data_IF_674283477108
#
_entry.id   IF_674283477108
#
_cell.length_a   1.000
_cell.length_b   1.000
_cell.length_c   1.000
_cell.angle_alpha   90.00
_cell.angle_beta   90.00
_cell.angle_gamma   90.00
#
_symmetry.space_group_name_H-M   'P 1'
#
loop_
_entity.id
_entity.type
_entity.pdbx_description
1 polymer ?
#
# COMPACT_ATOMS: atom_id res chain seq x y z
N UNK A 1 -8.85 0.85 14.63
CA UNK A 1 -9.55 2.12 14.57
C UNK A 1 -8.53 3.30 13.44
N UNK A 2 -9.30 3.56 13.18
CA UNK A 2 -8.69 4.71 11.72
C UNK A 2 -7.88 5.84 12.61
N UNK A 3 -6.38 5.55 12.35
CA UNK A 3 -5.19 6.72 12.21
C UNK A 3 -5.37 8.01 11.20
N UNK A 4 -5.67 9.15 11.50
CA UNK A 4 -5.71 9.77 10.23
C UNK A 4 -4.04 10.51 10.14
N UNK A 5 -3.58 10.44 9.08
CA UNK A 5 -1.97 10.63 8.85
C UNK A 5 -2.18 11.76 8.00
N UNK A 6 -3.43 12.88 7.85
CA UNK A 6 -3.33 14.37 7.38
C UNK A 6 -4.39 14.36 6.30
N UNK A 7 -3.71 15.47 5.59
CA UNK A 7 -4.87 15.78 4.06
C UNK A 7 -4.06 16.28 3.14
N UNK A 8 -4.56 16.06 1.78
CA UNK A 8 -3.59 16.24 0.87
C UNK A 8 -4.55 17.06 0.02
N UNK A 9 -3.87 17.74 -1.15
CA UNK A 9 -4.96 18.45 -2.23
C UNK A 9 -4.80 18.01 -3.13
N UNK A 10 -5.96 17.72 -4.08
CA UNK A 10 -6.03 16.79 -5.36
C UNK A 10 -6.78 17.96 -6.39
N UNK A 11 -5.68 18.02 -7.52
CA UNK A 11 -6.45 18.77 -8.56
C UNK A 11 -7.92 18.45 -9.00
N UNK A 12 -9.43 19.07 -9.08
CA UNK A 12 -10.63 17.92 -9.38
C UNK A 12 -10.74 17.04 -8.62
N UNK A 13 -10.69 17.08 -7.18
CA UNK A 13 -10.87 16.06 -6.47
C UNK A 13 -11.37 17.39 -4.83
N UNK A 14 -10.36 17.59 -4.81
CA UNK A 14 -10.49 18.92 -3.89
C UNK A 14 -9.48 18.42 -2.25
N UNK A 15 -10.28 18.22 -1.28
CA UNK A 15 -9.41 18.01 -0.27
C UNK A 15 -9.53 16.55 0.22
N UNK A 16 -8.49 15.40 0.00
CA UNK A 16 -8.27 13.65 0.68
C UNK A 16 -7.94 13.31 1.48
N UNK A 17 -8.24 13.01 2.80
CA UNK A 17 -7.26 12.50 3.95
C UNK A 17 -6.91 11.24 4.00
N UNK A 18 -6.09 10.83 4.75
CA UNK A 18 -5.16 9.96 4.14
C UNK A 18 -5.22 9.28 5.59
N UNK A 19 -5.65 7.97 5.80
CA UNK A 19 -5.59 6.88 7.07
C UNK A 19 -5.40 5.98 6.86
N UNK A 20 -4.51 5.40 8.18
CA UNK A 20 -3.89 4.22 8.60
C UNK A 20 -4.77 3.23 8.77
N UNK A 21 -5.26 2.07 8.55
CA UNK A 21 -6.24 1.38 8.96
C UNK A 21 -6.23 -0.17 9.28
N UNK A 22 -6.75 -0.89 10.00
CA UNK A 22 -6.55 -2.19 10.48
C UNK A 22 -7.32 -3.09 8.97
N UNK A 23 -7.20 -3.69 8.21
CA UNK A 23 -8.45 -4.88 7.11
C UNK A 23 -9.58 -4.93 7.62
N UNK A 24 -10.40 -5.06 8.77
CA UNK A 24 -11.11 -5.35 9.38
C UNK A 24 -12.09 -3.66 9.65
N UNK A 25 -11.41 -2.84 9.48
CA UNK A 25 -11.90 -1.17 9.45
C UNK A 25 -12.53 -1.01 8.22
N UNK A 26 -14.00 -0.52 8.66
CA UNK A 26 -14.91 -0.44 7.50
C UNK A 26 -14.59 0.86 6.29
N UNK A 27 -13.87 1.67 6.49
CA UNK A 27 -12.98 2.37 5.16
C UNK A 27 -11.99 1.65 5.10
N UNK A 28 -11.82 0.00 5.22
CA UNK A 28 -11.19 -0.98 4.07
C UNK A 28 -11.78 -1.31 3.35
N UNK A 29 -13.21 -1.75 4.01
CA UNK A 29 -14.19 -2.40 2.98
C UNK A 29 -14.25 -2.52 1.58
N UNK A 30 -14.19 -1.07 1.03
CA UNK A 30 -14.53 -0.60 -0.29
C UNK A 30 -13.93 -1.51 -1.28
N UNK A 31 -12.87 -1.12 -0.23
CA UNK A 31 -11.11 -1.64 -0.97
C UNK A 31 -10.82 -3.36 -1.43
N UNK A 32 -11.29 -3.77 -0.24
CA UNK A 32 -11.18 -4.89 -0.16
C UNK A 32 -12.57 -5.90 -1.30
N UNK A 33 -13.47 -5.22 -1.11
CA UNK A 33 -14.62 -6.06 -1.95
C UNK A 33 -14.77 -5.34 -3.17
N UNK A 34 -14.02 -4.73 -4.15
CA UNK A 34 -13.56 -3.71 -5.49
C UNK A 34 -12.53 -4.52 -5.70
N UNK A 35 -11.23 -5.15 -5.38
CA UNK A 35 -10.28 -5.82 -5.07
C UNK A 35 -10.80 -7.25 -5.67
N UNK A 36 -11.74 -7.87 -4.83
CA UNK A 36 -12.40 -9.12 -5.06
C UNK A 36 -12.74 -9.56 -6.13
N UNK A 37 -13.67 -8.52 -6.95
CA UNK A 37 -14.60 -8.44 -8.07
C UNK A 37 -13.76 -8.47 -8.91
N UNK A 38 -12.33 -7.11 -9.06
CA UNK A 38 -11.36 -7.10 -10.38
C UNK A 38 -10.75 -8.31 -10.21
N UNK A 39 -10.46 -8.74 -9.31
CA UNK A 39 -9.32 -10.46 -9.41
C UNK A 39 -10.35 -11.57 -10.18
N UNK A 40 -11.46 -11.58 -9.47
CA UNK A 40 -12.23 -12.64 -10.36
C UNK A 40 -12.74 -12.65 -11.52
N UNK A 41 -12.83 -11.49 -11.99
CA UNK A 41 -13.04 -10.86 -13.49
C UNK A 41 -12.05 -11.15 -14.05
N UNK A 42 -10.58 -10.71 -13.64
CA UNK A 42 -9.75 -11.01 -14.67
C UNK A 42 -9.03 -12.35 -14.29
N UNK A 43 -9.14 -12.91 -13.46
CA UNK A 43 -8.03 -14.44 -12.83
C UNK A 43 -9.00 -15.46 -13.30
N UNK A 44 -10.72 -15.01 -13.02
CA UNK A 44 -11.20 -16.20 -12.93
C UNK A 44 -11.79 -16.64 -11.52
N UNK A 45 -12.29 -17.96 -11.13
CA UNK A 45 -12.94 -17.89 -9.61
C UNK A 45 -14.30 -17.20 -9.39
N UNK A 46 -14.35 -17.29 -8.13
CA UNK A 46 -15.87 -16.16 -7.72
C UNK A 46 -15.41 -15.33 -7.04
N UNK A 47 -16.38 -14.07 -6.90
CA UNK A 47 -16.21 -13.18 -5.96
C UNK A 47 -16.27 -13.35 -4.69
N UNK A 48 -16.69 -14.29 -4.10
CA UNK A 48 -16.99 -14.60 -2.72
C UNK A 48 -15.09 -15.35 -2.49
N UNK A 49 -14.52 -16.32 -2.89
CA UNK A 49 -13.53 -17.25 -2.86
C UNK A 49 -12.51 -15.75 -2.88
N UNK A 50 -12.24 -15.17 -3.57
CA UNK A 50 -11.46 -13.85 -3.85
C UNK A 50 -11.67 -12.88 -2.49
N UNK A 51 -13.05 -12.38 -1.90
CA UNK A 51 -13.23 -11.93 -0.85
C UNK A 51 -12.67 -13.07 0.62
N UNK A 52 -13.11 -13.98 0.27
CA UNK A 52 -12.70 -14.54 1.53
C UNK A 52 -11.08 -15.14 1.75
N UNK A 53 -10.21 -15.17 0.73
CA UNK A 53 -9.01 -15.03 0.57
C UNK A 53 -8.59 -13.20 0.99
N UNK A 54 -8.76 -12.63 0.59
CA UNK A 54 -8.49 -11.10 0.83
C UNK A 54 -8.78 -11.03 2.15
N UNK A 55 -9.72 -11.40 2.82
CA UNK A 55 -10.32 -11.38 4.38
C UNK A 55 -9.67 -12.26 5.21
N UNK A 56 -9.18 -13.18 5.13
CA UNK A 56 -8.40 -14.53 5.82
C UNK A 56 -6.77 -13.74 5.32
N UNK A 57 -6.16 -13.24 4.67
CA UNK A 57 -5.48 -12.98 4.74
C UNK A 57 -4.42 -12.30 6.07
N UNK A 58 -3.46 -13.12 7.14
CA UNK A 58 -2.92 -12.29 8.20
C UNK A 58 -3.34 -10.64 7.84
N UNK A 59 -3.74 -10.23 8.51
CA UNK A 59 -3.93 -8.74 9.01
C UNK A 59 -3.06 -8.01 10.10
N UNK A 60 -2.00 -8.50 10.60
CA UNK A 60 -0.74 -8.00 11.36
C UNK A 60 0.17 -8.51 10.27
N UNK A 61 0.24 -8.27 8.96
CA UNK A 61 1.19 -8.27 7.99
C UNK A 61 1.30 -6.96 7.43
N UNK A 62 -0.29 -6.04 7.56
CA UNK A 62 -0.33 -4.83 7.28
C UNK A 62 -0.81 -3.96 8.31
N UNK A 63 -0.09 -4.16 9.71
CA UNK A 63 -0.24 -3.48 10.78
C UNK A 63 1.33 -3.45 11.53
N UNK A 64 1.58 -1.94 12.01
CA UNK A 64 2.51 -1.48 12.74
C UNK A 64 3.32 -2.52 13.60
N UNK A 65 4.81 -2.52 13.70
CA UNK A 65 5.08 -1.83 12.66
C UNK A 65 5.96 -1.88 11.34
N UNK A 66 5.25 -3.51 10.95
CA UNK A 66 6.11 -4.27 9.74
C UNK A 66 5.26 -3.48 8.33
N UNK A 67 4.03 -3.06 9.05
CA UNK A 67 3.05 -3.11 7.78
C UNK A 67 2.23 -1.93 7.20
N UNK A 68 1.31 -1.86 6.43
CA UNK A 68 0.04 -0.63 6.85
C UNK A 68 -0.67 -1.00 5.73
N UNK A 69 -2.26 -0.58 6.15
CA UNK A 69 -3.10 -0.85 4.88
C UNK A 69 -3.66 0.96 5.07
N UNK A 70 -3.23 1.95 3.66
CA UNK A 70 -4.33 2.81 4.18
C UNK A 70 -5.11 3.42 3.25
N UNK A 71 -5.82 4.28 3.43
CA UNK A 71 -7.09 4.68 2.50
C UNK A 71 -7.17 6.29 2.54
N UNK A 72 -7.76 6.27 1.32
CA UNK A 72 -7.99 7.68 0.68
C UNK A 72 -9.21 7.83 0.77
N UNK A 73 -9.70 8.65 1.72
CA UNK A 73 -11.36 9.68 1.95
C UNK A 73 -11.45 10.88 1.05
N UNK A 74 -12.56 11.14 0.52
CA UNK A 74 -13.01 12.31 0.00
C UNK A 74 -14.40 12.45 0.47
N UNK A 75 -14.84 13.16 1.62
CA UNK A 75 -16.53 13.59 1.96
C UNK A 75 -16.91 12.18 3.04
N UNK A 76 -15.35 11.73 3.64
CA UNK A 76 -15.71 10.75 4.51
C UNK A 76 -15.99 9.27 3.17
N UNK A 77 -15.64 9.29 2.10
CA UNK A 77 -15.64 7.96 1.41
C UNK A 77 -14.53 7.49 1.10
N UNK A 78 -14.36 6.27 0.70
CA UNK A 78 -12.73 5.67 0.55
C UNK A 78 -12.87 5.53 -1.23
N UNK A 79 -11.83 6.42 -1.18
CA UNK A 79 -11.82 6.34 -2.88
C UNK A 79 -10.25 5.94 -3.45
N UNK A 80 -9.62 5.11 -2.74
CA UNK A 80 -8.38 4.52 -3.18
C UNK A 80 -7.47 4.09 -2.07
N UNK A 81 -6.60 3.24 -2.08
CA UNK A 81 -5.42 2.53 -0.96
C UNK A 81 -5.04 1.71 -1.60
N UNK A 82 -4.57 1.33 -0.71
CA UNK A 82 -3.70 0.32 -0.82
C UNK A 82 -2.55 -0.43 0.76
N UNK A 83 -2.02 -1.17 0.22
CA UNK A 83 -1.40 -1.89 1.25
C UNK A 83 0.25 -1.97 1.31
N UNK A 84 1.00 -2.41 2.67
CA UNK A 84 2.13 -2.84 2.47
C UNK A 84 2.76 -3.81 3.50
N UNK A 85 3.27 -4.52 3.52
CA UNK A 85 4.49 -5.37 4.07
C UNK A 85 5.59 -5.31 4.73
N UNK A 86 6.32 -6.39 5.17
CA UNK A 86 7.77 -6.40 5.03
C UNK A 86 7.81 -7.84 3.97
N UNK A 87 9.08 -7.35 3.70
CA UNK A 87 9.41 -8.54 2.22
C UNK A 87 11.16 -9.28 3.09
N UNK A 88 11.63 -8.61 3.30
CA UNK A 88 12.47 -8.37 4.11
C UNK A 88 13.09 -7.63 5.34
N UNK A 89 14.33 -7.41 6.18
CA UNK A 89 14.96 -5.77 7.00
C UNK A 89 14.93 -4.77 6.52
N UNK A 90 14.55 -4.84 5.12
CA UNK A 90 15.45 -3.76 3.94
C UNK A 90 14.42 -3.37 3.43
N UNK A 91 13.21 -4.39 2.86
CA UNK A 91 12.49 -4.18 1.57
C UNK A 91 11.30 -4.47 2.12
N UNK A 92 10.11 -3.27 1.85
CA UNK A 92 8.94 -3.33 1.85
C UNK A 92 8.27 -4.03 0.44
N UNK A 93 7.14 -4.78 0.85
CA UNK A 93 6.59 -5.45 -0.61
C UNK A 93 4.97 -4.71 -0.43
N UNK A 94 4.78 -4.10 -1.69
CA UNK A 94 3.45 -3.01 -2.41
C UNK A 94 2.36 -4.89 -2.57
N UNK A 95 1.02 -3.88 -1.97
CA UNK A 95 -0.01 -4.97 -2.02
C UNK A 95 -0.98 -4.37 -2.21
N UNK A 96 -2.20 -4.54 -3.14
CA UNK A 96 -3.52 -3.97 -2.69
C UNK A 96 -3.55 -2.50 -3.17
N UNK A 97 -3.32 -2.44 -3.76
CA UNK A 97 -3.18 -0.94 -4.72
C UNK A 97 -4.47 -0.80 -5.38
N UNK A 98 -5.08 -0.10 -5.14
CA UNK A 98 -6.75 0.16 -5.48
C UNK A 98 -7.50 1.89 -5.28
N UNK A 99 -8.25 2.14 -6.88
CA UNK A 99 -8.86 2.91 -7.01
C UNK A 99 -10.19 2.55 -7.32
N UNK A 100 -11.35 3.58 -6.62
CA UNK A 100 -12.61 3.30 -7.01
C UNK A 100 -12.88 3.82 -8.43
N UNK A 101 -14.01 3.02 -9.13
CA UNK A 101 -13.85 3.49 -10.25
C UNK A 101 -14.48 4.64 -10.61
N UNK A 102 -15.08 4.86 -10.08
CA UNK A 102 -15.60 6.63 -9.84
C UNK A 102 -14.35 7.71 -10.22
N UNK A 103 -13.40 7.35 -9.43
CA UNK A 103 -12.30 7.79 -9.17
C UNK A 103 -11.22 7.95 -9.97
N UNK A 104 -11.15 6.58 -10.72
CA UNK A 104 -9.61 6.23 -11.82
C UNK A 104 -9.91 7.69 -12.56
N UNK A 105 -8.24 7.88 -13.30
CA UNK A 105 -7.50 8.41 -13.98
C UNK A 105 -7.71 9.88 -13.40
N UNK A 106 -7.87 9.80 -12.31
CA UNK A 106 -7.16 11.50 -11.70
C UNK A 106 -5.93 11.31 -10.89
N UNK A 107 -4.94 10.67 -10.97
CA UNK A 107 -3.81 10.36 -10.62
C UNK A 107 -3.80 9.85 -8.90
N UNK A 108 -5.08 9.35 -8.69
CA UNK A 108 -4.86 8.42 -7.25
C UNK A 108 -4.37 7.30 -6.86
N UNK A 109 -4.10 6.31 -8.31
CA UNK A 109 -2.92 5.22 -7.64
C UNK A 109 -2.01 5.57 -7.62
N UNK A 110 -0.89 7.32 -8.24
CA UNK A 110 0.13 7.35 -7.71
C UNK A 110 0.16 8.19 -6.77
N UNK A 111 -0.87 8.80 -6.38
CA UNK A 111 -0.75 9.57 -5.15
C UNK A 111 -0.48 8.16 -3.35
N UNK A 112 -1.69 7.09 -3.81
CA UNK A 112 -1.63 5.99 -2.78
C UNK A 112 -0.08 5.09 -2.81
N UNK A 113 0.53 4.72 -4.09
CA UNK A 113 1.88 4.75 -4.08
C UNK A 113 3.10 5.69 -3.36
N UNK A 114 3.05 6.76 -3.22
CA UNK A 114 3.74 7.73 -2.86
C UNK A 114 3.36 7.93 -1.29
N UNK A 115 2.16 7.78 -0.85
CA UNK A 115 2.00 7.54 0.68
C UNK A 115 2.55 6.49 1.29
N UNK A 116 2.37 5.22 0.42
CA UNK A 116 2.68 4.06 0.90
C UNK A 116 4.10 4.14 1.30
N UNK A 117 4.97 4.82 -0.10
CA UNK A 117 6.45 5.35 0.09
C UNK A 117 7.40 5.55 1.10
N UNK A 118 6.25 7.18 1.78
CA UNK A 118 6.25 7.27 2.56
C UNK A 118 6.41 6.64 3.86
N UNK A 119 5.49 5.79 4.09
CA UNK A 119 4.97 5.15 5.27
C UNK A 119 6.11 3.59 5.25
N UNK A 120 7.00 3.31 4.18
CA UNK A 120 8.22 2.65 3.96
C UNK A 120 9.37 2.90 4.41
N UNK A 121 9.59 4.32 4.06
CA UNK A 121 10.64 5.10 4.40
C UNK A 121 10.89 5.08 6.16
N UNK A 122 9.27 5.97 6.75
CA UNK A 122 9.08 6.02 7.90
C UNK A 122 9.89 4.81 8.70
N UNK A 123 9.60 3.52 8.63
CA UNK A 123 9.70 2.45 8.58
C UNK A 123 10.97 1.91 9.37
N UNK A 124 12.00 2.60 8.20
CA UNK A 124 13.24 2.35 8.11
C UNK A 124 13.66 1.56 6.75
N UNK A 125 12.46 0.94 6.18
CA UNK A 125 12.56 0.41 4.48
C UNK A 125 13.43 1.41 3.29
N UNK A 126 14.24 1.28 2.74
CA UNK A 126 14.79 1.60 1.51
C UNK A 126 14.58 1.20 0.23
N UNK A 127 14.20 -0.18 0.10
CA UNK A 127 13.80 -0.40 -1.21
C UNK A 127 12.09 -0.97 -0.62
N UNK A 128 11.56 -0.98 -2.11
CA UNK A 128 10.00 -1.31 -2.44
C UNK A 128 10.30 -2.63 -3.56
N UNK A 129 9.48 -3.87 -3.08
CA UNK A 129 9.50 -4.89 -4.02
C UNK A 129 7.45 -4.58 -4.35
N UNK A 130 6.80 -5.23 -5.61
CA UNK A 130 5.90 -5.36 -5.86
C UNK A 130 5.23 -6.59 -7.14
N UNK A 131 4.85 -7.41 -7.01
CA UNK A 131 4.28 -7.65 -8.33
C UNK A 131 2.68 -7.37 -8.80
N UNK A 132 2.77 -7.66 -10.16
CA UNK A 132 1.45 -7.64 -10.71
C UNK A 132 0.87 -8.71 -11.54
N UNK A 133 -0.35 -8.54 -12.17
CA UNK A 133 -0.34 -10.06 -12.87
C UNK A 133 -0.69 -9.69 -14.75
N UNK A 134 -0.16 -10.37 -15.79
CA UNK A 134 -0.24 -10.02 -17.06
C UNK A 134 -1.54 -9.39 -17.44
N UNK A 135 -2.33 -9.28 -16.85
CA UNK A 135 -3.85 -9.04 -17.16
C UNK A 135 -4.53 -7.38 -16.23
N UNK A 136 -3.48 -6.89 -16.07
CA UNK A 136 -3.29 -5.24 -14.98
C UNK A 136 -2.06 -5.09 -15.96
N UNK A 137 -2.44 -3.88 -17.01
CA UNK A 137 -2.05 -2.88 -18.02
C UNK A 137 -1.48 -2.32 -17.56
N UNK A 138 -2.50 -1.42 -16.31
CA UNK A 138 -2.62 -0.38 -15.91
C UNK A 138 -1.80 0.04 -14.59
N UNK A 139 -1.89 -1.24 -14.29
CA UNK A 139 -1.06 -1.03 -12.85
C UNK A 139 0.66 -1.42 -13.66
N UNK A 140 0.87 -1.89 -14.42
CA UNK A 140 2.40 -1.75 -15.09
C UNK A 140 2.48 -0.28 -15.83
N UNK A 141 1.67 0.05 -15.94
CA UNK A 141 1.53 1.83 -16.37
C UNK A 141 1.78 2.45 -15.01
N UNK A 142 1.13 2.58 -14.11
CA UNK A 142 1.31 2.95 -13.02
C UNK A 142 2.47 2.94 -12.49
N UNK A 143 3.40 1.68 -12.38
CA UNK A 143 4.47 1.45 -11.51
C UNK A 143 5.75 2.40 -12.41
N UNK A 144 5.60 1.87 -13.78
CA UNK A 144 6.55 2.12 -14.46
C UNK A 144 6.76 4.35 -14.94
N UNK A 145 5.49 4.84 -14.25
CA UNK A 145 5.44 6.13 -14.13
C UNK A 145 5.44 6.85 -13.07
N UNK A 146 5.83 5.98 -11.82
CA UNK A 146 5.93 6.37 -10.40
C UNK A 146 7.62 5.71 -9.76
N UNK A 147 8.41 5.64 -11.53
CA UNK A 147 9.46 5.38 -11.15
C UNK A 147 10.28 3.74 -10.91
N UNK A 148 9.63 2.74 -10.84
CA UNK A 148 9.78 1.22 -10.41
C UNK A 148 10.43 1.00 -12.10
N UNK A 149 11.17 -0.05 -11.69
CA UNK A 149 12.36 -0.68 -12.31
C UNK A 149 11.58 -2.17 -12.84
N UNK A 150 11.00 -2.66 -13.85
CA UNK A 150 10.75 -4.17 -14.14
C UNK A 150 11.86 -4.99 -14.00
N UNK A 151 11.82 -6.10 -13.61
CA UNK A 151 12.51 -7.14 -13.07
C UNK A 151 12.12 -8.52 -14.19
N UNK A 152 11.62 -8.02 -15.06
CA UNK A 152 11.09 -9.13 -16.18
C UNK A 152 12.03 -8.57 -17.44
N UNK A 153 11.53 -9.39 -18.90
CA UNK A 153 12.09 -9.10 -19.63
C UNK A 153 10.84 -8.67 -20.55
N UNK A 154 10.95 -6.96 -20.54
CA UNK A 154 9.57 -6.02 -21.57
C UNK A 154 9.62 -6.88 -22.78
N UNK A 155 10.36 -7.25 -23.61
CA UNK A 155 10.40 -8.00 -25.20
C UNK A 155 9.07 -8.58 -24.98
N UNK A 156 9.21 -9.43 -24.37
CA UNK A 156 8.20 -10.64 -24.42
C UNK A 156 6.72 -9.98 -23.94
N UNK A 157 5.48 -10.79 -24.60
CA UNK A 157 3.97 -10.84 -24.15
C UNK A 157 4.16 -10.98 -22.68
N UNK A 158 2.70 -10.32 -21.84
CA UNK A 158 2.63 -10.14 -20.79
C UNK A 158 1.96 -11.63 -20.53
N UNK A 159 1.49 -11.94 -21.33
CA UNK A 159 1.16 -14.21 -20.63
C UNK A 159 2.25 -14.57 -20.73
N UNK A 160 3.40 -14.65 -21.58
CA UNK A 160 4.75 -15.29 -21.77
C UNK A 160 5.68 -14.71 -20.45
N UNK A 161 5.36 -13.67 -20.26
CA UNK A 161 5.90 -12.96 -18.56
C UNK A 161 5.25 -13.60 -17.48
N UNK A 162 4.02 -13.55 -17.30
CA UNK A 162 3.25 -14.32 -15.90
C UNK A 162 3.05 -13.51 -15.38
N UNK A 163 4.01 -13.39 -14.22
CA UNK A 163 3.87 -12.19 -12.87
C UNK A 163 4.78 -11.50 -13.29
N UNK A 164 4.10 -10.20 -13.35
CA UNK A 164 5.54 -8.98 -13.43
C UNK A 164 6.23 -8.67 -12.04
N UNK A 165 7.03 -8.75 -11.71
CA UNK A 165 7.98 -8.20 -10.57
C UNK A 165 8.67 -6.85 -10.61
N UNK A 166 8.70 -6.15 -9.99
CA UNK A 166 9.12 -4.41 -10.26
C UNK A 166 9.74 -4.16 -8.39
N UNK A 167 11.05 -3.47 -8.48
CA UNK A 167 11.23 -2.63 -7.64
C UNK A 167 11.65 -1.29 -7.78
N UNK A 168 12.07 -0.73 -6.61
CA UNK A 168 12.38 0.70 -6.32
C UNK A 168 13.55 0.88 -5.39
N UNK A 169 14.17 1.40 -5.52
CA UNK A 169 15.31 2.19 -4.15
C UNK A 169 14.77 3.06 -3.87
N UNK A 170 14.14 3.17 -2.95
CA UNK A 170 14.27 4.66 -1.83
C UNK A 170 15.26 5.75 -1.51
N UNK A 171 15.04 6.59 -1.49
CA UNK A 171 15.86 7.71 -0.40
C UNK A 171 16.35 7.40 0.97
N UNK A 172 16.98 6.89 1.45
CA UNK A 172 17.32 6.91 2.73
C UNK A 172 17.34 8.48 3.63
N UNK A 173 16.38 8.42 4.24
CA UNK A 173 16.09 9.98 4.81
C UNK A 173 17.52 9.78 5.95
N UNK A 174 18.46 10.69 5.85
CA UNK A 174 19.51 10.17 6.95
C UNK A 174 19.66 10.78 7.90
N UNK A 175 18.32 11.24 8.29
CA UNK A 175 18.01 12.22 9.35
C UNK A 175 16.66 11.43 10.47
N UNK A 176 16.55 10.39 10.59
CA UNK A 176 15.66 9.62 11.63
C UNK A 176 16.44 9.35 12.74
N UNK A 177 17.18 10.32 13.45
CA UNK A 177 16.92 9.89 14.63
C UNK A 177 16.23 9.32 16.00
N UNK A 178 16.70 8.16 15.86
CA UNK A 178 16.00 7.00 16.73
C UNK A 178 15.41 8.26 18.22
N UNK A 179 14.62 8.75 18.61
CA UNK A 179 14.09 9.11 19.63
C UNK A 179 14.50 8.21 20.77
N UNK A 180 15.32 8.54 21.40
CA UNK A 180 15.77 7.47 22.68
C UNK A 180 14.35 7.40 23.12
N UNK A 181 13.85 5.96 23.68
CA UNK A 181 12.91 6.05 24.84
C UNK A 181 13.66 6.42 26.29
N UNK A 182 13.03 7.26 26.97
CA UNK A 182 13.52 7.86 27.83
C UNK A 182 13.43 6.57 28.93
N UNK A 183 14.54 5.87 29.21
CA UNK A 183 14.83 5.29 30.82
C UNK A 183 14.68 6.09 31.69
N UNK A 184 13.58 5.43 32.28
CA UNK A 184 13.39 6.31 33.78
C UNK A 184 14.70 5.26 34.51
N UNK A 185 14.95 6.13 34.85
CA UNK A 185 16.23 5.99 35.86
C UNK A 185 15.09 5.74 37.35
N UNK A 186 14.90 4.61 37.97
CA UNK A 186 14.24 4.07 39.35
C UNK A 186 15.21 4.44 39.51
N UNK A 187 15.56 5.74 40.32
CA UNK A 187 16.45 5.86 41.66
C UNK A 187 16.11 5.50 43.10
N UNK A 188 16.31 3.99 43.13
CA UNK A 188 16.70 3.35 44.67
C UNK A 188 17.76 3.87 45.44
N UNK A 189 17.84 4.75 46.04
CA UNK A 189 18.34 5.35 47.51
C UNK A 189 17.33 5.52 48.67
N UNK A 190 16.68 4.40 49.31
CA UNK A 190 16.63 4.80 50.93
C UNK A 190 16.69 3.46 52.10
N UNK A 191 17.58 3.68 52.68
CA UNK A 191 18.55 2.81 53.76
C UNK A 191 17.97 1.21 53.76
#
# INVERSE_FOLDING_TARGET
MALELGTRQFEGIGAVEVYSVSQGDPLAAPLIAELALEYSSRYGGTREAMLEDLTTYPAEEFAYPQGALLVLTHDGLPIAGGAFRQFDSTTAELKRIWTSVDYRKRGLGKAVVRELEREIELRGYNRVFLTTGPRQPEAVALYLSSGYTPLYDASLSPEEVGIHPFEKQLRVLENVTRAAIPTDRVDNTRV
#
